data_IF_237804917055
#
_entry.id   IF_237804917055
#
_cell.length_a   1.000
_cell.length_b   1.000
_cell.length_c   1.000
_cell.angle_alpha   90.00
_cell.angle_beta   90.00
_cell.angle_gamma   90.00
#
_symmetry.space_group_name_H-M   'P 1'
#
loop_
_entity.id
_entity.type
_entity.pdbx_description
1 polymer ?
#
# COMPACT_ATOMS: atom_id res chain seq x y z
N UNK A 1 8.62 6.70 -9.53
CA UNK A 1 9.08 6.87 -8.06
C UNK A 1 8.68 5.56 -7.58
N UNK A 2 8.86 4.56 -6.52
CA UNK A 2 9.24 3.44 -5.93
C UNK A 2 8.58 4.16 -4.73
N UNK A 3 7.56 3.33 -4.41
CA UNK A 3 6.38 3.69 -3.14
C UNK A 3 6.45 2.74 -2.41
N UNK A 4 6.53 2.76 -0.86
CA UNK A 4 6.63 0.97 0.11
C UNK A 4 5.87 1.65 1.32
N UNK A 5 4.67 1.09 1.69
CA UNK A 5 3.88 1.33 2.50
C UNK A 5 4.24 -0.35 3.23
N UNK A 6 4.64 -0.20 4.85
CA UNK A 6 4.90 -1.07 5.41
C UNK A 6 3.81 -1.96 6.53
N UNK A 7 3.11 -0.95 6.82
CA UNK A 7 1.94 -1.67 7.39
C UNK A 7 0.47 -1.34 6.95
N UNK A 8 0.17 -1.71 5.49
CA UNK A 8 -1.01 -2.01 4.49
C UNK A 8 -2.12 -1.95 5.27
N UNK A 9 -2.39 -3.29 6.20
CA UNK A 9 -3.35 -3.52 6.90
C UNK A 9 -4.04 -2.69 7.94
N UNK A 10 -3.08 -2.03 8.79
CA UNK A 10 -3.67 -1.05 9.64
C UNK A 10 -4.31 -0.11 8.98
N UNK A 11 -3.58 0.71 8.12
CA UNK A 11 -3.90 1.54 6.98
C UNK A 11 -5.30 1.27 6.45
N UNK A 12 -5.19 0.33 5.84
CA UNK A 12 -6.27 -0.49 4.46
C UNK A 12 -6.31 -1.80 4.52
N UNK A 13 -7.44 -2.11 5.89
CA UNK A 13 -7.53 -3.64 5.66
C UNK A 13 -8.25 -4.36 4.55
N UNK A 14 -9.02 -3.79 3.35
CA UNK A 14 -8.32 -4.15 2.28
C UNK A 14 -10.53 -3.65 1.63
N UNK A 15 -10.90 -2.37 2.44
CA UNK A 15 -12.48 -2.15 2.15
C UNK A 15 -12.10 -0.63 1.01
N UNK A 16 -10.60 -0.03 0.76
CA UNK A 16 -10.80 0.66 -0.36
C UNK A 16 -9.56 0.24 -0.98
N UNK A 17 -9.24 1.04 -2.55
CA UNK A 17 -8.15 0.52 -3.37
C UNK A 17 -7.02 1.55 -3.30
N UNK A 18 -6.27 0.93 -3.63
CA UNK A 18 -4.95 1.32 -3.68
C UNK A 18 -4.49 1.81 -4.94
N UNK A 19 -5.61 1.91 -5.98
CA UNK A 19 -5.38 2.55 -7.73
C UNK A 19 -4.64 3.85 -7.51
N UNK A 20 -4.63 4.44 -6.84
CA UNK A 20 -4.44 6.41 -6.18
C UNK A 20 -2.97 6.44 -6.36
N UNK A 21 -2.34 5.26 -5.23
CA UNK A 21 -0.86 5.24 -4.85
C UNK A 21 -0.24 4.79 -6.28
N UNK A 22 -0.97 3.59 -6.82
CA UNK A 22 -0.09 3.12 -8.27
C UNK A 22 -0.26 3.28 -9.11
N UNK A 23 -1.17 4.68 -9.33
CA UNK A 23 -0.71 5.55 -10.11
C UNK A 23 0.09 6.51 -10.12
N UNK A 24 0.95 7.01 -9.59
CA UNK A 24 2.10 8.04 -9.01
C UNK A 24 3.27 6.82 -9.19
N UNK A 25 3.33 5.39 -9.30
CA UNK A 25 4.69 4.59 -9.27
C UNK A 25 4.50 3.13 -8.94
N UNK A 26 5.73 2.85 -8.86
CA UNK A 26 5.43 1.38 -8.25
C UNK A 26 5.77 1.30 -7.18
N UNK A 27 4.22 0.72 -6.37
CA UNK A 27 3.93 0.41 -5.16
C UNK A 27 4.45 -0.98 -4.84
N UNK A 28 4.37 -1.20 -3.15
CA UNK A 28 4.82 -2.64 -2.99
C UNK A 28 4.26 -1.93 -1.26
N UNK A 29 3.10 -3.34 -0.81
CA UNK A 29 2.41 -2.98 0.43
C UNK A 29 2.94 -4.34 0.95
N UNK A 30 3.08 -3.97 2.27
CA UNK A 30 3.31 -5.46 3.33
C UNK A 30 1.95 -5.30 4.14
N UNK A 31 1.24 -5.99 3.93
CA UNK A 31 -0.07 -5.98 5.37
C UNK A 31 0.48 -6.57 6.46
N UNK A 32 1.42 -7.19 6.79
CA UNK A 32 1.88 -6.81 8.24
C UNK A 32 3.05 -6.78 8.32
N UNK A 33 3.92 -5.75 9.12
CA UNK A 33 5.51 -5.58 9.65
C UNK A 33 5.78 -6.62 10.77
N UNK A 34 6.80 -7.67 10.10
CA UNK A 34 7.05 -8.49 11.18
C UNK A 34 8.58 -7.88 11.81
#
# INVERSE_FOLDING_TARGET
MKIVVLDGYTLNPGDLSWSSLEALGETTIHERSA
#
